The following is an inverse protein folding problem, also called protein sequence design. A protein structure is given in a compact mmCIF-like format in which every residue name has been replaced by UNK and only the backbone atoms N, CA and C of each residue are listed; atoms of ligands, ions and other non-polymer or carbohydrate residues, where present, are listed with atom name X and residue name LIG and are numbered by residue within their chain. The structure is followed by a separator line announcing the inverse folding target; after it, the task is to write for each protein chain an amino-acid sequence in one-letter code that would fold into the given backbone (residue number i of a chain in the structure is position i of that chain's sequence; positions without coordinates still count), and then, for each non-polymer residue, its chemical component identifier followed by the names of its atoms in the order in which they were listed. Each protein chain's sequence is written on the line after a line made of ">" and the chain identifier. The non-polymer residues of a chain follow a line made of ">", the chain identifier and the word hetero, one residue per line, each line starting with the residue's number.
data_IF_280000239669
#
_entry.id   IF_280000239669
#
_cell.length_a   1.000
_cell.length_b   1.000
_cell.length_c   1.000
_cell.angle_alpha   90.00
_cell.angle_beta   90.00
_cell.angle_gamma   90.00
#
_symmetry.space_group_name_H-M   'P 1'
#
loop_
_entity.id
_entity.type
_entity.pdbx_description
1 polymer ?
#
# COMPACT_ATOMS: atom_id res chain seq x y z
N UNK A 1 14.35 0.14 -10.84
CA UNK A 1 13.46 0.18 -10.48
C UNK A 1 12.88 0.30 -8.77
N UNK A 2 12.86 0.78 -8.24
CA UNK A 2 13.28 1.15 -7.13
C UNK A 2 12.57 0.29 -5.92
N UNK A 3 11.69 -0.49 -6.07
CA UNK A 3 10.92 -1.17 -5.31
C UNK A 3 11.56 -2.47 -5.92
N UNK A 4 11.39 -3.28 -6.94
CA UNK A 4 12.30 -4.08 -7.13
C UNK A 4 13.84 -4.27 -6.42
N UNK A 5 14.95 -3.19 -6.98
CA UNK A 5 15.92 -3.43 -6.72
C UNK A 5 15.98 -3.30 -4.87
N UNK A 6 15.32 -2.62 -4.05
CA UNK A 6 15.11 -3.05 -2.69
C UNK A 6 15.17 -4.44 -2.44
N UNK A 7 14.09 -4.91 -2.84
CA UNK A 7 13.74 -6.27 -3.02
C UNK A 7 14.56 -7.36 -3.23
N UNK A 8 15.59 -7.44 -4.16
CA UNK A 8 16.50 -7.43 -5.09
C UNK A 8 17.66 -7.82 -4.00
N UNK A 9 18.23 -6.71 -3.61
CA UNK A 9 18.93 -6.30 -2.46
C UNK A 9 19.02 -7.08 -1.15
N UNK A 10 17.69 -7.94 -0.77
CA UNK A 10 17.37 -7.73 0.38
C UNK A 10 17.41 -9.65 0.32
N UNK A 11 17.31 -10.45 -1.07
CA UNK A 11 17.12 -11.65 -1.09
C UNK A 11 15.74 -11.58 -1.34
N UNK A 12 15.02 -11.25 -1.81
CA UNK A 12 14.06 -11.44 -2.69
C UNK A 12 13.87 -11.76 -3.78
N UNK A 13 13.71 -12.53 -4.25
CA UNK A 13 13.63 -13.27 -6.05
C UNK A 13 11.92 -12.91 -6.37
N UNK A 14 11.40 -13.25 -7.56
CA UNK A 14 10.22 -12.55 -8.01
C UNK A 14 9.53 -13.98 -7.47
N UNK A 15 9.85 -15.37 -6.78
CA UNK A 15 9.18 -15.92 -6.38
C UNK A 15 8.59 -16.15 -4.80
N UNK A 16 9.90 -15.28 -4.04
CA UNK A 16 9.47 -14.85 -2.77
C UNK A 16 8.14 -13.90 -2.71
N UNK A 17 8.28 -12.99 -3.83
CA UNK A 17 7.77 -12.05 -4.09
C UNK A 17 5.93 -12.39 -4.30
N UNK A 18 5.91 -13.11 -5.72
CA UNK A 18 4.66 -13.67 -6.09
C UNK A 18 3.90 -14.65 -4.83
N UNK A 19 5.13 -15.13 -4.00
CA UNK A 19 4.26 -16.06 -2.63
C UNK A 19 3.98 -15.32 -2.06
N UNK A 20 4.30 -14.21 -1.42
CA UNK A 20 3.94 -13.58 0.01
C UNK A 20 3.19 -11.88 -0.79
N UNK A 21 2.30 -12.18 -2.08
CA UNK A 21 1.83 -10.92 -2.79
C UNK A 21 2.18 -9.91 -2.50
N UNK A 22 3.86 -9.40 -2.37
CA UNK A 22 4.76 -8.28 -2.22
C UNK A 22 4.41 -7.56 -3.63
N UNK A 23 3.75 -5.96 -3.34
CA UNK A 23 3.40 -5.39 -3.64
C UNK A 23 4.47 -4.06 -4.03
N UNK A 24 4.23 -2.56 -4.76
CA UNK A 24 4.53 -1.44 -4.83
C UNK A 24 3.19 -0.35 -5.19
N UNK A 25 3.21 0.40 -4.00
CA UNK A 25 3.02 1.93 -4.51
C UNK A 25 3.60 2.62 -4.99
N UNK A 26 2.97 3.02 -6.15
CA UNK A 26 3.61 4.55 -6.67
C UNK A 26 3.54 5.28 -5.94
N UNK A 27 4.97 6.14 -6.60
CA UNK A 27 4.82 7.63 -6.02
C UNK A 27 3.52 8.61 -6.93
N UNK A 28 2.92 9.59 -6.03
CA UNK A 28 1.43 9.80 -6.27
C UNK A 28 0.66 10.11 -5.47
N UNK A 29 -0.18 11.13 -5.58
CA UNK A 29 -1.38 11.22 -4.29
C UNK A 29 -2.39 10.30 -4.51
N UNK A 30 -2.97 9.45 -5.98
CA UNK A 30 -4.26 9.40 -5.97
C UNK A 30 -3.93 7.89 -6.83
N UNK A 31 -2.96 7.49 -6.85
CA UNK A 31 -2.75 5.96 -7.34
C UNK A 31 -4.13 4.81 -7.66
N UNK A 32 -4.04 4.78 -6.07
CA UNK A 32 -4.98 3.71 -5.94
C UNK A 32 -6.73 4.33 -5.89
N UNK A 33 -6.65 5.79 -5.33
CA UNK A 33 -7.90 6.05 -5.81
C UNK A 33 -8.82 6.48 -7.25
N UNK A 34 -7.77 6.66 -7.56
CA UNK A 34 -8.50 6.65 -9.15
C UNK A 34 -8.83 5.44 -9.67
N UNK A 35 -7.86 4.38 -9.30
CA UNK A 35 -8.01 2.73 -9.52
C UNK A 35 -9.38 2.26 -9.85
N UNK A 36 -9.56 2.47 -7.80
CA UNK A 36 -10.83 1.81 -7.26
C UNK A 36 -11.80 2.77 -7.45
N UNK A 37 -11.69 3.94 -7.95
CA UNK A 37 -13.19 4.69 -8.32
C UNK A 37 -13.56 4.09 -9.67
N UNK A 38 -12.35 3.74 -10.61
CA UNK A 38 -12.89 3.21 -11.76
C UNK A 38 -13.26 2.16 -11.71
N UNK A 39 -13.43 1.01 -10.13
CA UNK A 39 -13.75 0.25 -10.58
C UNK A 39 -15.22 0.18 -9.50
N UNK A 40 -15.77 1.75 -9.41
CA UNK A 40 -16.48 1.46 -8.66
C UNK A 40 -17.28 1.72 -6.92
N UNK A 41 -15.63 1.50 -6.36
CA UNK A 41 -15.42 1.74 -4.98
C UNK A 41 -15.92 3.15 -4.73
N UNK A 42 -16.47 3.72 -3.47
CA UNK A 42 -16.08 5.15 -3.27
C UNK A 42 -15.10 5.37 -2.43
N UNK A 43 -14.59 6.54 -2.44
CA UNK A 43 -13.71 7.32 -1.51
C UNK A 43 -13.91 6.71 0.17
N UNK A 44 -14.74 7.10 0.83
CA UNK A 44 -15.03 6.63 1.61
C UNK A 44 -14.98 5.01 2.35
N UNK A 45 -15.42 4.15 1.07
CA UNK A 45 -15.03 2.98 1.82
C UNK A 45 -13.52 2.64 1.38
N UNK A 46 -12.63 3.64 0.93
CA UNK A 46 -11.04 3.19 0.88
C UNK A 46 -10.41 3.62 2.20
N UNK A 47 -11.57 4.53 2.67
CA UNK A 47 -10.67 5.31 3.73
C UNK A 47 -11.19 4.79 5.30
N UNK A 48 -12.29 3.93 5.29
CA UNK A 48 -12.70 3.09 6.38
C UNK A 48 -11.87 1.91 5.76
N UNK A 49 -11.34 1.19 4.86
CA UNK A 49 -10.80 0.11 4.70
C UNK A 49 -8.86 0.67 4.99
N UNK A 50 -9.01 1.63 5.51
CA UNK A 50 -7.48 2.11 5.85
C UNK A 50 -6.69 2.24 4.60
N UNK A 51 -6.89 2.61 3.05
CA UNK A 51 -6.22 2.79 2.13
C UNK A 51 -6.06 3.90 1.18
N UNK A 52 -6.89 4.99 2.15
CA UNK A 52 -7.06 6.68 1.99
C UNK A 52 -6.87 7.25 3.20
N UNK A 53 -7.14 8.36 2.74
CA UNK A 53 -7.39 9.81 3.71
C UNK A 53 -7.98 11.01 3.27
N UNK A 54 -9.02 10.92 3.70
CA UNK A 54 -9.66 12.74 3.59
C UNK A 54 -8.63 13.97 3.39
N UNK A 55 -9.37 14.59 2.46
CA UNK A 55 -8.24 15.91 2.21
C UNK A 55 -9.52 16.71 1.79
N UNK A 56 -8.76 17.98 2.20
CA UNK A 56 -10.38 19.30 1.71
C UNK A 56 -10.21 18.93 0.30
N UNK A 57 -9.53 18.58 -0.70
CA UNK A 57 -9.70 18.61 -2.31
C UNK A 57 -9.96 17.10 -2.90
N UNK A 58 -10.43 16.20 -2.17
CA UNK A 58 -11.07 14.98 -2.43
C UNK A 58 -10.06 13.78 -1.91
N UNK A 59 -8.85 13.76 -1.10
CA UNK A 59 -8.52 12.39 -0.50
C UNK A 59 -7.55 11.96 -1.30
N UNK A 60 -6.53 11.34 -0.78
CA UNK A 60 -4.90 10.73 -1.16
C UNK A 60 -5.07 9.19 -0.41
N UNK A 61 -3.88 8.57 -1.48
CA UNK A 61 -3.68 7.56 -1.35
C UNK A 61 -2.40 7.44 0.51
N UNK A 62 -2.53 6.21 0.79
CA UNK A 62 -1.81 6.31 2.46
C UNK A 62 -0.93 5.85 2.44
N UNK A 63 -0.74 4.68 1.25
CA UNK A 63 0.70 4.45 0.87
C UNK A 63 1.38 4.74 -0.85
N UNK A 64 2.19 5.48 -0.32
CA UNK A 64 2.88 6.40 -1.62
C UNK A 64 4.57 5.87 -1.81
N UNK A 65 5.28 5.48 -2.54
CA UNK A 65 6.32 5.27 -3.26
C UNK A 65 6.92 4.17 -1.90
N UNK A 66 6.27 3.05 -2.04
CA UNK A 66 6.57 1.95 -0.57
C UNK A 66 7.14 0.62 -1.32
N UNK A 67 7.41 -0.10 -0.35
CA UNK A 67 7.32 -1.95 -1.09
C UNK A 67 5.89 -1.92 -0.04
N UNK A 68 5.02 -2.37 -0.46
CA UNK A 68 4.12 -2.90 0.39
C UNK A 68 3.65 -5.06 0.39
N UNK A 69 4.05 -5.84 1.64
CA UNK A 69 3.60 -6.56 2.43
C UNK A 69 2.11 -6.86 2.57
N UNK A 70 0.59 -7.16 2.22
CA UNK A 70 0.01 -7.75 2.68
C UNK A 70 -0.21 -8.68 3.31
N UNK A 71 -0.91 -8.22 4.91
CA UNK A 71 -1.38 -8.42 5.48
C UNK A 71 -2.54 -9.67 5.65
N UNK A 72 -2.66 -10.85 6.21
CA UNK A 72 -3.97 -11.72 5.48
C UNK A 72 -4.38 -12.35 6.66
N UNK A 73 -5.99 -12.58 6.95
CA UNK A 73 -6.21 -13.41 7.59
C UNK A 73 -6.08 -15.26 7.41
N UNK A 74 -6.62 -16.16 8.06
CA UNK A 74 -6.26 -17.68 8.06
C UNK A 74 -7.10 -17.88 6.49
N UNK A 75 -8.12 -17.28 6.10
CA UNK A 75 -8.96 -17.55 4.51
C UNK A 75 -7.89 -16.41 3.74
N UNK A 76 -6.88 -16.26 4.04
CA UNK A 76 -6.30 -15.66 2.89
C UNK A 76 -6.24 -14.22 2.48
N UNK A 77 -7.53 -13.56 3.52
CA UNK A 77 -8.18 -12.57 2.90
C UNK A 77 -7.13 -11.21 3.24
N UNK A 78 -6.72 -10.39 2.60
CA UNK A 78 -6.15 -9.11 2.86
C UNK A 78 -7.12 -7.98 3.78
N UNK A 79 -6.22 -8.06 4.70
CA UNK A 79 -7.01 -7.34 5.77
C UNK A 79 -6.31 -5.92 5.33
N UNK A 80 -5.41 -5.72 5.28
CA UNK A 80 -4.28 -4.75 5.51
C UNK A 80 -2.88 -4.41 4.70
N UNK A 81 -2.08 -3.54 5.23
CA UNK A 81 -0.83 -3.57 4.23
C UNK A 81 0.08 -3.05 5.18
N UNK A 82 1.20 -3.96 5.48
CA UNK A 82 2.64 -2.92 6.31
C UNK A 82 3.57 -2.68 4.67
N UNK A 83 4.13 -1.45 5.29
CA UNK A 83 4.90 -0.19 3.91
C UNK A 83 6.10 0.24 4.47
N UNK A 84 7.29 -0.40 3.65
CA UNK A 84 8.60 0.24 3.62
C UNK A 84 8.23 1.33 2.84
N UNK A 85 9.51 2.51 3.73
CA UNK A 85 9.91 3.46 3.00
C UNK A 85 11.24 3.44 2.06
N UNK A 86 11.37 3.73 1.13
CA UNK A 86 12.44 3.70 0.21
C UNK A 86 12.84 4.83 0.14
N UNK A 87 12.34 5.83 -0.06
CA UNK A 87 12.78 7.25 -0.46
C UNK A 87 13.24 8.00 0.63
N UNK A 88 14.33 8.47 0.89
CA UNK A 88 15.03 9.54 1.64
C UNK A 88 13.69 11.21 2.03
N UNK A 89 13.06 11.70 0.77
CA UNK A 89 12.40 12.54 0.88
C UNK A 89 10.90 12.39 1.88
N UNK A 90 10.65 10.93 1.48
CA UNK A 90 9.30 10.39 2.30
C UNK A 90 9.50 10.72 3.75
N UNK A 91 8.78 11.61 4.24
CA UNK A 91 9.01 11.80 5.85
C UNK A 91 8.36 11.23 7.12
N UNK A 92 7.23 10.20 6.35
CA UNK A 92 6.73 9.06 6.79
C UNK A 92 7.61 8.01 7.90
N UNK A 93 7.03 7.10 8.66
CA UNK A 93 8.21 6.10 9.29
C UNK A 93 8.87 5.54 8.72
N UNK A 94 9.39 4.92 9.07
CA UNK A 94 10.20 3.61 8.19
C UNK A 94 9.80 2.07 7.85
N UNK A 95 8.75 1.75 8.70
CA UNK A 95 7.52 1.12 8.58
C UNK A 95 6.02 2.11 8.90
N UNK A 96 5.09 1.85 7.87
CA UNK A 96 3.76 2.13 7.76
C UNK A 96 2.77 1.22 7.91
N UNK A 97 1.85 1.46 8.52
CA UNK A 97 0.90 0.03 8.40
C UNK A 97 -1.08 0.04 7.84
N UNK A 98 -1.45 -0.38 7.72
CA UNK A 98 -2.67 0.22 7.53
C UNK A 98 -3.42 0.53 9.17
N UNK A 99 -4.17 1.36 9.71
CA UNK A 99 -4.81 2.03 11.25
C UNK A 99 -5.44 0.29 11.45
N UNK A 100 -6.43 0.69 12.26
CA UNK A 100 -7.36 -0.52 12.92
C UNK A 100 -8.32 -0.08 11.74
N UNK A 101 -9.31 -0.95 11.62
CA UNK A 101 -10.46 -1.02 10.61
C UNK A 101 -11.04 -2.28 11.37
N UNK A 102 -12.59 -1.98 10.40
CA UNK A 102 -13.42 -2.47 10.75
C UNK A 102 -13.54 -4.16 10.62
N UNK A 103 -12.78 -4.56 9.98
CA UNK A 103 -11.91 -5.94 9.24
C UNK A 103 -10.61 -6.39 10.23
#
# INVERSE_FOLDING_TARGET
>A
QAGRDFLVSRGFDEAACRNFGIGYAPKGWQNLIDAATKQGYELAELVTAGLAMESDKGGYDRFRGRVLWPIRDANSQVLGFGARKLYEDDQGPKYLNTPETPV
#
